data_IF_547790079329
#
_entry.id   IF_547790079329
#
_cell.length_a   1.000
_cell.length_b   1.000
_cell.length_c   1.000
_cell.angle_alpha   90.00
_cell.angle_beta   90.00
_cell.angle_gamma   90.00
#
_symmetry.space_group_name_H-M   'P 1'
#
loop_
_entity.id
_entity.type
_entity.pdbx_description
1 polymer ?
#
# COMPACT_ATOMS: atom_id res chain seq x y z
N UNK A 1 30.55 5.28 49.72
CA UNK A 1 29.68 6.01 48.66
C UNK A 1 29.77 5.23 47.46
N UNK A 2 28.32 4.67 47.36
CA UNK A 2 27.70 3.65 46.61
C UNK A 2 27.29 4.53 45.50
N UNK A 3 27.64 4.97 44.34
CA UNK A 3 27.30 5.55 42.62
C UNK A 3 26.60 4.24 42.31
N UNK A 4 25.16 4.58 42.51
CA UNK A 4 24.06 3.52 41.56
C UNK A 4 24.01 4.47 39.87
N UNK A 5 24.57 3.44 39.43
CA UNK A 5 24.69 3.74 37.83
C UNK A 5 23.45 3.30 37.50
N UNK A 6 22.89 4.48 37.03
CA UNK A 6 21.12 4.55 36.31
C UNK A 6 21.66 3.78 34.68
N UNK A 7 20.86 2.94 34.48
CA UNK A 7 20.89 1.92 33.28
C UNK A 7 20.86 3.14 32.44
N UNK A 8 21.60 3.25 30.85
CA UNK A 8 20.64 3.85 29.78
C UNK A 8 19.47 3.92 29.17
N UNK A 9 18.47 5.14 29.74
CA UNK A 9 17.08 4.48 29.24
C UNK A 9 17.03 4.29 27.53
N UNK A 10 16.86 3.43 27.34
CA UNK A 10 16.90 2.78 25.89
C UNK A 10 16.10 4.05 25.34
N UNK A 11 16.59 4.73 24.16
CA UNK A 11 15.69 5.44 23.43
C UNK A 11 14.62 4.67 22.85
N UNK A 12 13.14 6.04 22.51
CA UNK A 12 11.74 4.79 21.79
C UNK A 12 12.73 3.88 20.24
N UNK A 13 11.63 3.20 20.21
CA UNK A 13 12.19 2.46 19.14
C UNK A 13 12.35 3.38 18.34
N UNK A 14 13.33 2.88 17.07
CA UNK A 14 13.53 3.33 15.80
C UNK A 14 12.14 2.46 14.87
N UNK A 15 11.03 3.30 14.52
CA UNK A 15 10.04 2.60 13.82
C UNK A 15 10.86 1.90 12.39
N UNK A 16 10.17 0.20 12.67
CA UNK A 16 10.17 -0.24 11.37
C UNK A 16 10.05 0.18 10.60
N UNK A 17 11.14 0.40 8.80
CA UNK A 17 10.97 0.95 7.83
C UNK A 17 9.25 0.32 7.23
N UNK A 18 8.88 -1.10 7.46
CA UNK A 18 8.42 -1.58 7.25
C UNK A 18 7.03 -0.89 7.68
N UNK A 19 6.81 -1.20 8.59
CA UNK A 19 5.63 0.10 10.15
C UNK A 19 5.41 0.96 9.71
N UNK A 20 6.10 2.13 8.96
CA UNK A 20 6.57 3.00 8.89
C UNK A 20 6.10 3.30 7.30
N UNK A 21 6.02 2.55 6.14
CA UNK A 21 5.56 2.05 4.92
C UNK A 21 4.19 2.18 5.03
N UNK A 22 3.56 1.07 5.87
CA UNK A 22 2.51 0.65 5.81
C UNK A 22 1.33 2.26 6.46
N UNK A 23 2.05 2.48 7.44
CA UNK A 23 1.35 3.33 8.30
C UNK A 23 1.19 5.36 6.87
N UNK A 24 2.56 5.03 6.65
CA UNK A 24 2.24 6.14 5.29
C UNK A 24 1.22 5.66 3.98
N UNK A 25 0.67 4.51 3.61
CA UNK A 25 0.16 4.05 2.54
C UNK A 25 -1.41 3.86 3.20
N UNK A 26 -1.64 3.87 4.72
CA UNK A 26 -2.93 3.53 4.96
C UNK A 26 -3.62 4.90 5.41
N UNK A 27 -2.59 6.08 5.86
CA UNK A 27 -3.01 7.41 5.83
C UNK A 27 -3.52 8.29 4.55
N UNK A 28 -2.13 7.50 3.11
CA UNK A 28 -2.94 8.03 1.79
C UNK A 28 -3.78 7.51 0.93
N UNK A 29 -4.30 6.39 1.14
CA UNK A 29 -5.64 5.94 1.31
C UNK A 29 -6.88 6.36 1.86
N UNK A 30 -6.85 6.25 3.30
CA UNK A 30 -7.91 6.88 3.83
C UNK A 30 -8.28 8.61 3.54
N UNK A 31 -6.97 9.21 3.00
CA UNK A 31 -7.12 10.70 2.66
C UNK A 31 -8.18 10.34 1.32
N UNK A 32 -7.46 9.44 0.66
CA UNK A 32 -8.48 9.37 -0.63
C UNK A 32 -9.93 8.49 -0.74
N UNK A 33 -10.20 8.41 0.23
CA UNK A 33 -11.62 8.03 0.51
C UNK A 33 -11.83 6.82 0.40
N UNK A 34 -10.72 5.75 0.26
CA UNK A 34 -10.63 4.45 0.25
C UNK A 34 -10.29 3.61 1.84
N UNK A 35 -11.78 2.80 1.94
CA UNK A 35 -12.14 2.16 3.47
C UNK A 35 -10.65 0.88 3.34
N UNK A 36 -9.87 1.08 4.13
CA UNK A 36 -8.78 0.53 4.38
C UNK A 36 -8.85 -0.50 6.03
N UNK A 37 -8.75 -1.90 5.52
CA UNK A 37 -8.30 -3.07 6.79
C UNK A 37 -6.88 -3.92 6.84
N UNK A 38 -6.12 -3.00 7.34
CA UNK A 38 -4.27 -3.77 8.09
C UNK A 38 -4.46 -5.08 8.40
N UNK A 39 -4.05 -6.02 8.06
CA UNK A 39 -3.69 -7.12 8.20
C UNK A 39 -2.00 -7.25 8.28
N UNK A 40 -1.65 -6.11 8.99
CA UNK A 40 -0.08 -6.25 9.29
C UNK A 40 0.79 -7.02 9.36
N UNK A 41 0.31 -8.49 10.50
CA UNK A 41 0.85 -9.48 10.56
C UNK A 41 1.43 -10.25 9.20
N UNK A 42 0.67 -10.08 8.12
CA UNK A 42 0.77 -10.42 6.64
C UNK A 42 1.33 -9.41 5.40
N UNK A 43 1.65 -8.51 6.13
CA UNK A 43 1.99 -7.45 5.44
C UNK A 43 0.94 -7.03 3.94
N UNK A 44 -0.08 -6.99 4.44
CA UNK A 44 -1.40 -6.84 3.54
C UNK A 44 -2.59 -5.68 4.31
N UNK A 45 -2.84 -4.73 2.87
CA UNK A 45 -3.68 -4.24 3.12
C UNK A 45 -5.12 -4.39 2.14
N UNK A 46 -6.63 -4.63 2.85
CA UNK A 46 -7.40 -4.80 1.90
C UNK A 46 -7.97 -3.78 1.69
N UNK A 47 -8.33 -3.13 0.75
CA UNK A 47 -8.97 -1.98 0.24
C UNK A 47 -10.37 -1.66 -0.19
N UNK A 48 -11.14 -1.16 -0.10
CA UNK A 48 -12.75 -1.18 -0.05
C UNK A 48 -12.74 -0.04 -0.49
N UNK A 49 -13.28 0.16 -1.51
CA UNK A 49 -14.36 1.63 -1.99
C UNK A 49 -16.13 0.84 -3.07
N UNK A 50 -17.20 1.27 -2.41
CA UNK A 50 -18.02 0.94 -2.46
C UNK A 50 -18.35 -0.93 -2.67
N UNK A 51 -18.93 -1.27 -3.76
CA UNK A 51 -18.46 -3.10 -3.81
C UNK A 51 -16.77 -3.47 -4.55
N UNK A 52 -15.92 -2.75 -4.68
CA UNK A 52 -15.31 -3.18 -4.94
C UNK A 52 -14.07 -3.17 -3.82
N UNK A 53 -13.32 -4.30 -3.89
CA UNK A 53 -12.30 -4.66 -2.81
C UNK A 53 -11.25 -5.01 -3.38
N UNK A 54 -10.03 -4.12 -3.62
CA UNK A 54 -8.39 -4.66 -4.21
C UNK A 54 -7.58 -5.45 -2.31
N UNK A 55 -6.98 -6.28 -2.93
CA UNK A 55 -5.84 -6.19 -1.74
C UNK A 55 -4.31 -5.49 -2.20
N UNK A 56 -3.95 -5.27 -1.41
CA UNK A 56 -2.13 -4.39 -1.87
C UNK A 56 -1.53 -5.09 -0.33
N UNK A 57 -0.41 -5.59 -1.24
CA UNK A 57 0.66 -6.18 -0.40
C UNK A 57 2.01 -5.48 -0.51
N UNK A 58 3.20 -5.68 0.45
CA UNK A 58 4.47 -5.39 0.51
C UNK A 58 5.15 -6.44 0.42
N UNK A 59 6.15 -6.32 -0.89
CA UNK A 59 7.08 -7.51 -0.73
C UNK A 59 8.51 -6.95 -1.25
N UNK A 60 9.29 -6.82 -0.15
CA UNK A 60 10.34 -6.12 -0.22
C UNK A 60 10.02 -4.79 0.05
N UNK A 61 10.42 -4.32 -1.19
CA UNK A 61 10.91 -2.61 -1.00
C UNK A 61 9.51 -2.21 -1.96
N UNK A 62 8.51 -3.29 -2.05
CA UNK A 62 7.48 -2.91 -3.54
C UNK A 62 6.28 -2.99 -2.82
N UNK A 63 5.23 -2.28 -3.60
CA UNK A 63 4.19 -2.34 -3.29
C UNK A 63 2.88 -2.99 -4.18
N UNK A 64 2.46 -4.18 -4.04
CA UNK A 64 1.79 -4.82 -5.08
C UNK A 64 0.55 -4.94 -4.92
N UNK A 65 -0.29 -4.86 -6.08
CA UNK A 65 -1.77 -5.13 -6.29
C UNK A 65 -1.79 -6.50 -6.62
N UNK A 66 -2.12 -6.61 -6.00
CA UNK A 66 -2.52 -8.32 -5.65
C UNK A 66 -4.36 -8.32 -6.56
N UNK A 67 -4.26 -8.72 -7.43
CA UNK A 67 -5.59 -9.32 -8.50
C UNK A 67 -6.18 -10.47 -7.84
N UNK A 68 -7.87 -10.98 -8.12
CA UNK A 68 -8.35 -12.38 -7.68
C UNK A 68 -7.83 -13.01 -8.39
N UNK A 69 -7.45 -13.10 -9.65
CA UNK A 69 -6.38 -14.39 -10.44
C UNK A 69 -5.44 -14.46 -10.02
N UNK A 70 -4.58 -13.67 -8.94
CA UNK A 70 -3.32 -13.77 -8.46
C UNK A 70 -2.01 -13.59 -9.08
N UNK A 71 -2.34 -12.65 -10.20
CA UNK A 71 -1.56 -12.12 -10.85
C UNK A 71 -0.69 -10.54 -9.99
N UNK A 72 0.50 -10.42 -9.97
CA UNK A 72 0.64 -9.04 -8.90
C UNK A 72 1.20 -8.29 -10.01
N UNK A 73 0.55 -7.51 -10.58
CA UNK A 73 0.66 -6.39 -11.68
C UNK A 73 2.42 -5.31 -11.02
N UNK A 74 2.86 -4.90 -12.13
CA UNK A 74 3.95 -3.99 -11.28
C UNK A 74 3.53 -2.99 -10.51
N UNK A 75 4.94 -2.20 -9.90
CA UNK A 75 4.80 -2.25 -8.32
C UNK A 75 5.08 -0.69 -7.92
N UNK A 76 4.57 0.17 -7.62
CA UNK A 76 5.47 1.34 -6.66
C UNK A 76 6.69 0.76 -5.79
N UNK A 77 7.38 1.60 -5.35
CA UNK A 77 8.08 1.63 -4.19
C UNK A 77 7.89 2.24 -3.45
N UNK A 78 8.17 1.59 -2.39
CA UNK A 78 8.50 2.32 -0.90
C UNK A 78 9.05 3.57 -1.09
N UNK A 79 8.10 4.41 -0.32
CA UNK A 79 7.97 5.92 -0.47
C UNK A 79 7.80 6.55 -1.34
N UNK A 80 6.39 6.03 -2.46
CA UNK A 80 5.31 6.60 -4.02
C UNK A 80 4.12 5.88 -3.08
N UNK A 81 3.83 6.36 -1.75
CA UNK A 81 2.83 5.77 -0.88
C UNK A 81 1.59 6.29 -1.62
N UNK A 82 1.57 7.78 -1.55
CA UNK A 82 0.45 8.51 -2.48
C UNK A 82 0.08 8.48 -3.67
N UNK A 83 1.09 7.86 -4.23
CA UNK A 83 1.09 7.69 -5.92
C UNK A 83 0.34 6.35 -5.65
N UNK A 84 0.75 5.26 -5.06
CA UNK A 84 -0.11 3.68 -4.84
C UNK A 84 -1.50 4.24 -4.07
N UNK A 85 -1.58 4.98 -3.03
CA UNK A 85 -2.62 5.57 -3.11
C UNK A 85 -4.25 5.70 -4.27
N UNK A 86 -3.39 6.40 -5.04
CA UNK A 86 -3.96 7.35 -6.43
C UNK A 86 -4.58 5.97 -7.31
N UNK A 87 -3.62 4.93 -7.59
CA UNK A 87 -3.55 3.96 -8.51
C UNK A 87 -4.79 3.34 -7.71
N UNK A 88 -4.99 2.70 -6.64
CA UNK A 88 -5.98 1.74 -5.66
C UNK A 88 -6.96 2.67 -5.79
N UNK A 89 -7.50 4.05 -5.69
CA UNK A 89 -8.37 4.67 -6.35
C UNK A 89 -8.84 4.61 -6.97
N UNK A 90 -8.19 4.43 -7.94
CA UNK A 90 -8.26 4.49 -9.33
C UNK A 90 -9.06 3.07 -9.49
N UNK A 91 -8.05 1.86 -9.68
CA UNK A 91 -8.92 0.64 -9.26
C UNK A 91 -10.01 0.63 -9.50
N UNK A 92 -10.30 0.66 -7.98
CA UNK A 92 -11.46 0.51 -6.95
C UNK A 92 -12.67 1.36 -7.83
N UNK A 93 -12.82 2.40 -8.30
CA UNK A 93 -13.73 3.31 -8.70
C UNK A 93 -13.87 2.71 -10.50
N UNK A 94 -12.65 2.38 -11.41
CA UNK A 94 -13.52 1.83 -12.72
C UNK A 94 -14.39 0.50 -12.17
N UNK A 95 -13.81 -0.21 -11.13
CA UNK A 95 -14.72 -1.63 -11.13
C UNK A 95 -13.76 -2.33 -11.50
N UNK A 96 -13.91 -3.82 -10.71
CA UNK A 96 -13.03 -4.93 -11.52
C UNK A 96 -14.25 -5.59 -13.08
N UNK A 97 -13.86 -4.64 -14.17
CA UNK A 97 -14.36 -5.09 -15.47
C UNK A 97 -13.65 -6.37 -15.96
N UNK A 98 -14.15 -7.35 -15.68
CA UNK A 98 -13.50 -8.85 -16.40
C UNK A 98 -12.96 -8.52 -17.81
N UNK A 99 -11.43 -8.10 -17.94
CA UNK A 99 -10.85 -7.95 -19.73
C UNK A 99 -10.57 -9.18 -19.71
N UNK A 100 -10.81 -9.75 -20.36
CA UNK A 100 -10.71 -11.22 -21.06
C UNK A 100 -9.33 -11.46 -21.34
N UNK A 101 -9.02 -13.25 -21.20
CA UNK A 101 -7.30 -13.29 -21.45
C UNK A 101 -7.25 -12.66 -23.19
N UNK A 102 -6.27 -12.23 -22.89
CA UNK A 102 -5.77 -11.21 -24.14
C UNK A 102 -5.87 -9.92 -24.68
N UNK A 103 -6.81 -9.14 -23.66
CA UNK A 103 -6.51 -7.87 -23.63
C UNK A 103 -5.03 -6.92 -23.69
N UNK A 104 -4.61 -6.22 -24.24
CA UNK A 104 -3.22 -5.42 -23.94
C UNK A 104 -3.66 -4.91 -22.73
N UNK A 105 -2.38 -4.93 -21.63
CA UNK A 105 -2.01 -3.85 -20.17
C UNK A 105 -2.59 -2.53 -20.43
N UNK A 106 -3.14 -1.62 -20.07
CA UNK A 106 -3.83 -0.55 -19.70
C UNK A 106 -2.67 -0.33 -18.92
N UNK A 107 -1.61 0.37 -19.88
CA UNK A 107 -0.51 1.32 -19.69
C UNK A 107 -1.54 2.29 -19.07
N UNK A 108 -1.28 2.49 -17.75
CA UNK A 108 -1.86 4.07 -17.36
C UNK A 108 -0.35 4.40 -17.45
N UNK A 109 0.13 5.13 -18.35
CA UNK A 109 1.18 5.84 -18.81
C UNK A 109 0.44 6.92 -19.91
N UNK A 110 -0.34 8.24 -19.09
CA UNK A 110 0.14 9.60 -19.87
C UNK A 110 -0.13 10.52 -18.61
N UNK A 111 0.50 10.65 -18.38
CA UNK A 111 0.49 12.37 -17.70
C UNK A 111 0.99 13.10 -18.84
N UNK A 112 0.42 14.66 -19.37
CA UNK A 112 0.60 15.12 -20.57
C UNK A 112 -0.79 15.42 -21.39
N UNK A 113 -1.42 16.21 -21.23
CA UNK A 113 -2.32 16.69 -22.02
C UNK A 113 -3.01 17.73 -21.76
N UNK A 114 -2.82 19.24 -22.16
CA UNK A 114 -3.01 20.64 -21.95
C UNK A 114 -3.63 20.88 -20.80
#
# INVERSE_FOLDING_TARGET
MMTTEVPPIAGPPTPDPVETAFANLFRALRAKGVTVRADTGRSRLSCTAGTSVLTVVLRGRWWLIVWPDGEPDPILPVGQEWRMAERVRAVLRIGWVRRGPGLPRLDVGNEDGY
#
